data_IF_887252294474
#
_entry.id   IF_887252294474
#
_cell.length_a   1.000
_cell.length_b   1.000
_cell.length_c   1.000
_cell.angle_alpha   90.00
_cell.angle_beta   90.00
_cell.angle_gamma   90.00
#
_symmetry.space_group_name_H-M   'P 1'
#
loop_
_entity.id
_entity.type
_entity.pdbx_description
1 polymer ?
#
# COMPACT_ATOMS: atom_id res chain seq x y z
N UNK A 1 3.06 2.81 -19.89
CA UNK A 1 1.65 3.16 -20.88
C UNK A 1 1.00 4.60 -20.51
N UNK A 2 1.88 5.49 -20.07
CA UNK A 2 1.44 6.76 -19.78
C UNK A 2 2.24 7.81 -20.41
N UNK A 3 3.36 7.12 -20.81
CA UNK A 3 4.58 7.46 -21.88
C UNK A 3 4.07 7.14 -23.35
N UNK A 4 2.94 6.09 -23.36
CA UNK A 4 3.02 6.10 -24.86
C UNK A 4 1.70 7.31 -24.86
N UNK A 5 1.10 7.75 -24.33
CA UNK A 5 -0.16 8.40 -24.16
C UNK A 5 0.44 10.13 -24.64
N UNK A 6 1.44 10.12 -24.28
CA UNK A 6 2.44 11.45 -23.87
C UNK A 6 3.02 11.05 -25.22
N UNK A 7 3.56 10.00 -25.92
CA UNK A 7 4.14 10.19 -27.21
C UNK A 7 2.63 10.06 -28.20
N UNK A 8 1.61 10.38 -27.78
CA UNK A 8 0.61 10.10 -28.72
C UNK A 8 -0.02 8.81 -29.70
N UNK A 9 0.45 7.80 -28.88
CA UNK A 9 0.81 6.49 -29.60
C UNK A 9 -0.60 5.67 -29.11
N UNK A 10 -1.30 6.34 -28.12
CA UNK A 10 -2.43 5.77 -27.56
C UNK A 10 -3.54 6.84 -27.56
N UNK A 11 -4.60 6.76 -27.50
CA UNK A 11 -5.76 8.11 -27.41
C UNK A 11 -6.29 7.70 -25.96
N UNK A 12 -6.79 8.93 -25.11
CA UNK A 12 -7.43 8.49 -23.75
C UNK A 12 -8.76 7.82 -23.65
N UNK A 13 -9.71 7.56 -24.71
CA UNK A 13 -10.47 6.56 -24.89
C UNK A 13 -10.33 5.12 -25.16
N UNK A 14 -8.79 4.82 -25.89
CA UNK A 14 -8.17 3.56 -25.50
C UNK A 14 -7.82 3.20 -24.54
N UNK A 15 -7.69 3.96 -23.60
CA UNK A 15 -7.00 3.21 -22.00
C UNK A 15 -7.55 3.82 -21.02
N UNK A 16 -9.22 3.32 -21.38
CA UNK A 16 -10.67 3.70 -19.97
C UNK A 16 -9.79 3.40 -18.57
N UNK A 17 -9.18 2.07 -18.25
CA UNK A 17 -8.68 1.41 -17.25
C UNK A 17 -7.67 2.30 -16.25
N UNK A 18 -7.29 3.14 -17.07
CA UNK A 18 -6.21 4.18 -16.33
C UNK A 18 -7.05 5.29 -15.45
N UNK A 19 -8.04 5.78 -16.60
CA UNK A 19 -8.55 6.83 -15.56
C UNK A 19 -10.65 6.47 -14.94
N UNK A 20 -10.43 5.06 -15.03
CA UNK A 20 -11.34 4.59 -14.17
C UNK A 20 -11.49 4.64 -13.06
N UNK A 21 -11.62 5.95 -12.24
CA UNK A 21 -11.97 5.93 -11.10
C UNK A 21 -12.58 4.70 -9.83
N UNK A 22 -13.05 4.25 -10.09
CA UNK A 22 -13.53 3.19 -9.41
C UNK A 22 -12.01 2.05 -9.92
N UNK A 23 -11.42 1.80 -10.71
CA UNK A 23 -10.57 0.52 -10.54
C UNK A 23 -9.03 1.44 -9.47
N UNK A 24 -8.89 3.03 -10.08
CA UNK A 24 -7.97 3.45 -9.36
C UNK A 24 -8.23 3.71 -7.68
N UNK A 25 -9.52 3.70 -7.04
CA UNK A 25 -10.15 3.63 -5.88
C UNK A 25 -9.93 2.01 -5.09
N UNK A 26 -10.07 1.04 -6.27
CA UNK A 26 -9.96 -0.17 -5.83
C UNK A 26 -8.46 -0.77 -5.32
N UNK A 27 -7.33 0.15 -6.61
CA UNK A 27 -6.11 -0.08 -6.17
C UNK A 27 -5.42 0.63 -4.89
N UNK A 28 -5.98 1.92 -4.55
CA UNK A 28 -5.48 2.66 -3.38
C UNK A 28 -6.21 2.24 -2.13
N UNK A 29 -7.65 1.01 -1.90
CA UNK A 29 -7.64 0.04 -1.17
C UNK A 29 -6.82 -0.83 -0.71
N UNK A 30 -6.22 -1.49 -1.39
CA UNK A 30 -5.83 -2.59 -1.45
C UNK A 30 -4.50 -2.28 -1.05
N UNK A 31 -3.98 -0.96 -1.28
CA UNK A 31 -2.26 -0.72 -1.01
C UNK A 31 -2.49 -0.16 0.05
N UNK A 32 -3.55 0.69 0.37
CA UNK A 32 -4.05 1.50 2.21
C UNK A 32 -3.94 0.20 3.17
N UNK A 33 -4.06 -0.65 2.69
CA UNK A 33 -4.57 -1.70 3.87
C UNK A 33 -2.96 -2.61 3.69
N UNK A 34 -2.61 -2.50 3.11
CA UNK A 34 -0.84 -2.66 3.19
C UNK A 34 0.24 -1.87 4.02
N UNK A 35 -0.33 -0.44 3.69
CA UNK A 35 0.33 0.61 4.34
C UNK A 35 -0.01 0.86 5.86
N UNK A 36 -1.28 0.69 5.65
CA UNK A 36 -2.40 1.86 7.04
C UNK A 36 -1.28 0.86 8.24
N UNK A 37 -1.06 -0.19 8.58
CA UNK A 37 0.13 -0.94 10.36
C UNK A 37 1.45 0.22 10.10
N UNK A 38 1.74 0.13 8.66
CA UNK A 38 3.05 1.29 8.71
C UNK A 38 3.23 2.58 8.89
N UNK A 39 1.61 3.17 8.94
CA UNK A 39 1.36 4.87 8.77
C UNK A 39 1.13 4.32 10.47
N UNK A 40 0.08 3.83 11.49
CA UNK A 40 -0.10 3.55 12.42
C UNK A 40 0.79 3.66 13.16
N UNK A 41 2.15 2.49 13.10
CA UNK A 41 3.27 2.66 13.72
C UNK A 41 3.93 4.14 13.85
N UNK A 42 3.77 4.38 12.47
CA UNK A 42 5.16 6.23 12.66
C UNK A 42 4.29 6.95 13.68
N UNK A 43 2.93 7.44 13.12
CA UNK A 43 2.11 8.13 14.06
C UNK A 43 2.25 7.65 15.52
N UNK A 44 2.40 6.52 15.81
CA UNK A 44 2.28 5.80 17.34
C UNK A 44 3.98 6.60 17.72
N UNK A 45 4.95 6.24 16.88
CA UNK A 45 6.36 6.79 17.20
C UNK A 45 6.58 7.64 17.38
N UNK A 46 5.84 8.94 16.71
CA UNK A 46 5.73 10.52 16.93
C UNK A 46 4.94 10.56 18.32
N UNK A 47 4.01 10.08 18.55
CA UNK A 47 3.34 10.53 19.70
C UNK A 47 4.20 9.89 20.71
N UNK A 48 4.58 8.98 21.20
CA UNK A 48 5.50 8.59 22.01
C UNK A 48 6.46 9.62 22.12
N UNK A 49 7.40 9.98 21.02
CA UNK A 49 8.69 10.80 21.58
C UNK A 49 8.38 12.28 21.61
N UNK A 50 7.38 12.23 21.80
CA UNK A 50 6.57 13.68 21.89
C UNK A 50 6.16 14.02 23.00
N UNK A 51 5.30 12.63 23.90
CA UNK A 51 4.07 12.95 24.88
C UNK A 51 4.57 12.18 25.83
N UNK A 52 5.54 10.96 26.10
CA UNK A 52 5.93 9.83 26.86
C UNK A 52 6.96 9.56 27.42
N UNK A 53 8.14 10.42 26.71
CA UNK A 53 9.06 10.31 27.31
C UNK A 53 9.92 10.62 28.15
N UNK A 54 9.13 11.71 29.01
CA UNK A 54 9.22 11.75 30.15
C UNK A 54 8.24 11.45 30.98
N UNK A 55 7.26 10.30 30.50
CA UNK A 55 6.83 9.64 31.78
C UNK A 55 6.56 8.36 32.35
N UNK A 56 7.86 7.68 33.57
CA UNK A 56 8.14 6.87 33.54
C UNK A 56 6.72 6.28 34.71
N UNK A 57 6.60 4.75 34.62
CA UNK A 57 7.34 3.92 33.83
C UNK A 57 6.71 3.49 32.46
N UNK A 58 4.94 4.78 32.07
CA UNK A 58 4.43 4.51 31.00
C UNK A 58 5.25 4.94 29.85
N UNK A 59 6.37 5.02 29.30
CA UNK A 59 7.14 5.43 28.28
C UNK A 59 7.72 4.44 28.11
N UNK A 60 8.32 3.67 29.02
CA UNK A 60 9.23 2.49 28.75
C UNK A 60 8.47 1.50 28.27
N UNK A 61 7.23 0.69 28.66
CA UNK A 61 6.67 0.01 27.79
C UNK A 61 5.65 0.41 26.74
N UNK A 62 5.10 2.21 26.65
CA UNK A 62 5.13 2.05 25.07
C UNK A 62 6.59 1.86 23.99
N UNK A 63 7.11 2.44 24.53
CA UNK A 63 8.47 2.02 23.95
C UNK A 63 8.73 0.53 23.54
N UNK A 64 8.85 -0.51 24.34
CA UNK A 64 8.64 -1.75 24.45
C UNK A 64 7.35 -2.63 22.97
N UNK A 65 6.52 -1.93 23.10
CA UNK A 65 5.32 -2.22 22.83
C UNK A 65 5.32 -1.96 21.17
N UNK A 66 5.91 -0.62 20.94
CA UNK A 66 6.25 -0.18 19.43
C UNK A 66 7.59 -0.51 18.81
N UNK A 67 7.98 -1.55 19.48
CA UNK A 67 9.53 -1.97 19.48
C UNK A 67 8.97 -3.55 18.82
N UNK A 68 8.10 -4.14 19.50
CA UNK A 68 7.50 -5.37 18.74
C UNK A 68 6.68 -5.06 17.74
N UNK A 69 5.84 -4.33 17.61
CA UNK A 69 5.05 -3.35 16.51
C UNK A 69 5.79 -3.28 15.35
N UNK A 70 6.97 -2.77 15.25
CA UNK A 70 7.60 -2.19 14.38
C UNK A 70 8.43 -3.80 14.08
N UNK A 71 9.08 -4.40 14.98
CA UNK A 71 9.34 -6.23 14.11
C UNK A 71 8.45 -6.88 13.52
N UNK A 72 7.23 -7.00 13.84
CA UNK A 72 5.77 -7.37 13.14
C UNK A 72 6.12 -7.11 11.53
N UNK A 73 6.33 -5.84 11.27
CA UNK A 73 6.25 -5.15 10.31
C UNK A 73 6.64 -6.08 8.93
N UNK A 74 8.11 -5.93 9.28
CA UNK A 74 8.97 -7.04 8.13
C UNK A 74 8.24 -8.29 8.05
N UNK A 75 8.05 -9.33 9.37
CA UNK A 75 7.20 -10.36 9.17
C UNK A 75 6.03 -10.10 8.44
N UNK A 76 4.94 -9.28 8.31
CA UNK A 76 3.53 -9.57 7.99
C UNK A 76 3.58 -8.98 6.40
N UNK A 77 5.01 -8.47 5.90
CA UNK A 77 5.34 -7.83 5.08
C UNK A 77 5.70 -9.33 4.10
N UNK A 78 6.15 -10.19 4.48
CA UNK A 78 7.10 -11.40 4.21
C UNK A 78 5.54 -12.52 3.79
N UNK A 79 5.08 -12.39 5.13
CA UNK A 79 3.60 -13.21 5.21
C UNK A 79 3.04 -12.97 4.06
N UNK A 80 2.00 -11.60 3.73
CA UNK A 80 1.30 -11.07 3.26
C UNK A 80 1.17 -10.97 1.51
N UNK A 81 3.08 -11.36 0.97
CA UNK A 81 3.29 -11.13 -0.46
C UNK A 81 2.22 -11.76 -0.97
N UNK A 82 2.52 -13.37 -1.02
CA UNK A 82 0.91 -13.87 -1.87
C UNK A 82 -0.02 -13.57 -1.86
N UNK A 83 -1.01 -13.17 -0.91
CA UNK A 83 -1.69 -12.57 -0.87
C UNK A 83 -2.54 -11.17 -1.41
N UNK A 84 -1.40 -10.17 -1.38
CA UNK A 84 -1.19 -8.99 -2.52
C UNK A 84 -0.92 -9.23 -3.70
N UNK A 85 -0.03 -9.79 -4.06
CA UNK A 85 -0.01 -10.25 -5.97
C UNK A 85 -1.33 -11.20 -6.09
N UNK A 86 -1.73 -11.60 -5.60
CA UNK A 86 -3.15 -12.17 -5.54
C UNK A 86 -4.32 -11.17 -5.76
N UNK A 87 -4.33 -10.08 -5.09
CA UNK A 87 -5.20 -9.18 -5.47
C UNK A 87 -5.19 -8.29 -6.19
N UNK A 88 -4.11 -7.96 -6.31
CA UNK A 88 -3.61 -7.22 -7.73
C UNK A 88 -3.82 -7.97 -8.80
N UNK A 89 -3.44 -8.74 -8.67
CA UNK A 89 -3.64 -9.72 -10.13
C UNK A 89 -4.93 -10.06 -10.69
N UNK A 90 -5.90 -9.69 -9.48
CA UNK A 90 -7.42 -9.37 -9.89
C UNK A 90 -8.01 -8.23 -9.99
N UNK A 91 -7.31 -7.22 -9.95
CA UNK A 91 -8.03 -5.86 -10.35
C UNK A 91 -6.77 -5.11 -11.59
N UNK A 92 -6.10 -6.17 -12.14
CA UNK A 92 -5.28 -5.43 -13.63
C UNK A 92 -5.54 -7.29 -14.32
N UNK A 93 -6.49 -7.01 -14.91
CA UNK A 93 -6.66 -8.58 -15.94
C UNK A 93 -6.10 -8.37 -16.88
N UNK A 94 -5.39 -9.22 -17.45
CA UNK A 94 -4.39 -9.46 -18.25
C UNK A 94 -5.52 -8.80 -19.63
N UNK A 95 -5.19 -7.48 -20.05
CA UNK A 95 -5.51 -7.44 -21.38
C UNK A 95 -5.37 -8.34 -21.82
N UNK A 96 -6.87 -9.53 -22.78
CA UNK A 96 -6.59 -10.57 -23.30
C UNK A 96 -6.02 -10.41 -24.89
N UNK A 97 -4.39 -10.36 -25.04
CA UNK A 97 -3.91 -9.89 -26.25
C UNK A 97 -4.90 -10.96 -27.23
N UNK A 98 -5.65 -9.80 -27.82
CA UNK A 98 -6.04 -10.62 -29.17
C UNK A 98 -5.70 -11.57 -30.26
N UNK A 99 -6.26 -12.77 -30.52
CA UNK A 99 -5.63 -13.97 -30.57
C UNK A 99 -5.77 -13.59 -32.05
N UNK A 100 -4.32 -13.44 -32.63
CA UNK A 100 -3.65 -13.22 -34.10
C UNK A 100 -4.10 -11.72 -33.91
N UNK A 101 -2.89 -11.01 -34.07
CA UNK A 101 -2.20 -10.08 -34.83
C UNK A 101 -0.86 -9.67 -34.31
#
# INVERSE_FOLDING_TARGET
MRCALDQGLVTKEEVPTFFDEGLIASRLSVVSRRWGPAITLIMGWTFWSTFLTGVRPWGTYVLVLLGIGTLLLPAQILLFRAKYTSDMSRLTPSHERPKGH
#
